data_IF_241114286731
#
_entry.id   IF_241114286731
#
_cell.length_a   1.000
_cell.length_b   1.000
_cell.length_c   1.000
_cell.angle_alpha   90.00
_cell.angle_beta   90.00
_cell.angle_gamma   90.00
#
_symmetry.space_group_name_H-M   'P 1'
#
loop_
_entity.id
_entity.type
_entity.pdbx_description
1 polymer ?
#
# COMPACT_ATOMS: atom_id res chain seq x y z
N UNK A 1 -6.62 -17.07 -2.60
CA UNK A 1 -7.13 -16.64 -1.57
C UNK A 1 -7.95 -15.53 -2.39
N UNK A 2 -7.64 -14.74 -2.56
CA UNK A 2 -8.46 -13.16 -2.97
C UNK A 2 -9.41 -13.46 -4.45
N UNK A 3 -8.67 -13.47 -5.29
CA UNK A 3 -9.27 -13.89 -6.47
C UNK A 3 -10.35 -15.22 -6.27
N UNK A 4 -10.18 -16.06 -5.75
CA UNK A 4 -11.47 -16.62 -5.42
C UNK A 4 -12.81 -16.64 -4.24
N UNK A 5 -12.16 -15.16 -3.78
CA UNK A 5 -13.46 -14.78 -3.09
C UNK A 5 -13.91 -13.36 -4.11
N UNK A 6 -12.92 -13.27 -4.64
CA UNK A 6 -13.97 -11.95 -5.41
C UNK A 6 -14.85 -11.60 -6.06
N UNK A 7 -16.14 -11.00 -6.00
CA UNK A 7 -17.10 -11.01 -6.54
C UNK A 7 -17.94 -12.39 -6.06
N UNK A 8 -17.72 -13.15 -5.04
CA UNK A 8 -18.58 -13.83 -4.33
C UNK A 8 -19.30 -14.03 -3.52
N UNK A 9 -20.51 -15.48 -3.21
CA UNK A 9 -21.28 -15.17 -2.55
C UNK A 9 -21.11 -15.16 -0.84
N UNK A 10 -19.51 -15.71 -0.84
CA UNK A 10 -19.07 -16.38 0.05
C UNK A 10 -18.10 -15.23 1.05
N UNK A 11 -18.19 -14.38 0.62
CA UNK A 11 -17.57 -12.82 1.48
C UNK A 11 -18.00 -12.49 2.34
N UNK A 12 -17.95 -12.88 3.78
CA UNK A 12 -18.07 -12.16 4.95
C UNK A 12 -17.22 -10.94 5.06
N UNK A 13 -18.23 -9.77 5.34
CA UNK A 13 -17.73 -8.73 5.69
C UNK A 13 -18.18 -8.15 7.31
N UNK A 14 -17.24 -7.74 7.71
CA UNK A 14 -16.98 -7.03 9.26
C UNK A 14 -16.41 -5.58 9.32
N UNK A 15 -17.16 -5.42 10.16
CA UNK A 15 -16.59 -3.93 10.45
C UNK A 15 -15.30 -4.25 11.88
N UNK A 16 -13.95 -3.23 11.42
CA UNK A 16 -13.26 -3.15 12.58
C UNK A 16 -13.53 -2.13 13.92
N UNK A 17 -13.25 -1.23 13.65
CA UNK A 17 -13.43 -0.08 14.60
C UNK A 17 -14.20 1.40 14.64
N UNK A 18 -14.94 1.02 13.36
CA UNK A 18 -15.89 1.70 13.29
C UNK A 18 -16.87 1.37 11.74
N UNK A 19 -18.01 2.06 11.18
CA UNK A 19 -18.47 1.29 10.23
C UNK A 19 -17.85 1.50 8.83
N UNK A 20 -17.21 2.38 8.51
CA UNK A 20 -16.02 2.85 7.95
C UNK A 20 -14.67 2.03 7.13
N UNK A 21 -14.14 1.04 8.75
CA UNK A 21 -13.15 0.34 8.52
C UNK A 21 -13.57 -1.19 8.23
N UNK A 22 -13.54 -1.70 7.49
CA UNK A 22 -14.06 -3.01 7.30
C UNK A 22 -13.16 -4.48 6.72
N UNK A 23 -13.43 -5.68 7.31
CA UNK A 23 -12.49 -6.59 7.12
C UNK A 23 -13.41 -7.61 6.28
N UNK A 24 -12.33 -8.66 5.66
CA UNK A 24 -13.14 -9.65 5.08
C UNK A 24 -12.56 -10.89 5.52
N UNK A 25 -13.16 -12.06 5.58
CA UNK A 25 -12.70 -13.33 5.22
C UNK A 25 -11.14 -13.70 4.46
N UNK A 26 -11.45 -12.99 3.10
CA UNK A 26 -9.74 -12.87 2.51
C UNK A 26 -8.88 -12.24 3.22
N UNK A 27 -8.80 -10.95 3.86
CA UNK A 27 -7.85 -10.35 4.61
C UNK A 27 -7.35 -11.76 5.19
N UNK A 28 -7.99 -11.84 6.66
CA UNK A 28 -7.42 -13.10 7.84
C UNK A 28 -7.18 -13.95 6.99
N UNK A 29 -7.50 -14.75 6.36
CA UNK A 29 -6.80 -15.84 5.49
C UNK A 29 -5.78 -15.78 4.48
N UNK A 30 -5.89 -14.25 4.14
CA UNK A 30 -4.72 -14.16 2.89
C UNK A 30 -3.45 -13.87 4.18
N UNK A 31 -3.34 -13.29 5.36
CA UNK A 31 -2.68 -13.03 6.29
C UNK A 31 -2.28 -14.43 6.98
N UNK A 32 -2.86 -15.04 7.24
CA UNK A 32 -2.95 -16.55 7.72
C UNK A 32 -1.27 -17.20 6.86
N UNK A 33 -1.69 -17.46 5.69
CA UNK A 33 -1.05 -18.15 4.68
C UNK A 33 0.13 -17.54 4.48
N UNK A 34 0.58 -16.01 4.52
CA UNK A 34 1.36 -14.81 4.29
C UNK A 34 2.22 -15.24 5.28
N UNK A 35 2.16 -15.48 6.91
CA UNK A 35 2.36 -15.43 7.92
C UNK A 35 3.04 -16.74 7.91
N UNK A 36 2.25 -18.08 7.55
CA UNK A 36 2.60 -18.95 7.68
C UNK A 36 3.67 -19.54 7.13
N UNK A 37 3.54 -18.82 5.50
CA UNK A 37 4.71 -19.32 4.48
C UNK A 37 6.05 -19.06 5.25
N UNK A 38 6.10 -17.23 5.91
CA UNK A 38 7.01 -16.83 6.08
C UNK A 38 7.61 -17.19 7.49
N UNK A 39 7.31 -17.53 8.33
CA UNK A 39 7.32 -18.48 9.90
C UNK A 39 8.02 -19.95 9.25
N UNK A 40 7.71 -20.39 8.43
CA UNK A 40 7.96 -22.09 7.91
C UNK A 40 9.87 -21.36 7.16
N UNK A 41 9.92 -20.64 6.41
CA UNK A 41 10.94 -20.44 5.46
C UNK A 41 12.08 -19.40 6.23
N UNK A 42 11.60 -18.50 7.79
CA UNK A 42 12.42 -17.48 8.43
C UNK A 42 11.78 -17.62 9.88
N UNK A 43 12.09 -18.90 10.57
CA UNK A 43 11.79 -19.11 11.83
C UNK A 43 11.83 -17.81 12.92
N UNK A 44 13.22 -17.63 12.63
CA UNK A 44 13.71 -16.62 13.56
C UNK A 44 13.24 -15.15 13.02
N UNK A 45 12.68 -14.74 12.15
CA UNK A 45 11.73 -13.31 11.89
C UNK A 45 10.92 -12.89 13.01
N UNK A 46 10.42 -11.60 12.99
CA UNK A 46 9.11 -11.14 13.26
C UNK A 46 8.54 -10.96 12.31
N UNK A 47 7.43 -10.93 12.51
CA UNK A 47 6.03 -10.48 11.69
C UNK A 47 5.33 -9.48 12.12
N UNK A 48 4.98 -8.22 11.65
CA UNK A 48 4.33 -7.28 11.93
C UNK A 48 3.16 -7.57 10.27
N UNK A 49 1.44 -7.92 11.05
CA UNK A 49 0.39 -7.87 10.06
C UNK A 49 -0.52 -7.12 10.74
N UNK A 50 -1.62 -6.50 9.63
CA UNK A 50 -2.52 -5.49 10.04
C UNK A 50 -3.50 -5.78 10.40
N UNK A 51 -3.69 -7.48 10.46
CA UNK A 51 -5.05 -8.42 11.09
C UNK A 51 -4.54 -8.93 12.33
N UNK A 52 -3.32 -9.75 12.17
CA UNK A 52 -2.95 -10.49 13.21
C UNK A 52 -1.87 -9.75 14.50
N UNK A 53 -1.41 -8.46 13.61
CA UNK A 53 -0.55 -7.82 14.92
C UNK A 53 1.06 -8.60 14.52
N UNK A 54 1.59 -8.44 15.49
CA UNK A 54 2.92 -8.60 16.04
C UNK A 54 2.92 -10.25 15.89
N UNK A 55 3.63 -11.14 15.65
CA UNK A 55 4.02 -12.74 15.76
C UNK A 55 5.59 -12.83 15.15
N UNK A 56 5.96 -14.12 15.79
CA UNK A 56 7.62 -14.99 15.82
C UNK A 56 8.15 -13.81 16.65
N UNK A 57 10.10 -13.82 16.34
CA UNK A 57 10.84 -13.28 17.57
C UNK A 57 10.56 -12.32 17.13
N UNK A 58 10.33 -11.43 18.66
CA UNK A 58 10.07 -9.80 18.62
C UNK A 58 11.53 -9.13 18.77
N UNK A 59 12.41 -9.96 18.89
CA UNK A 59 13.84 -9.82 18.87
C UNK A 59 14.67 -9.61 17.95
N UNK A 60 14.31 -9.83 16.95
CA UNK A 60 14.85 -10.25 15.67
C UNK A 60 15.44 -8.58 15.00
N UNK A 61 16.41 -9.11 14.48
CA UNK A 61 16.66 -7.90 13.36
C UNK A 61 15.91 -7.77 12.08
N UNK A 62 15.31 -8.81 11.50
CA UNK A 62 14.32 -9.32 10.33
C UNK A 62 13.24 -9.08 10.69
N UNK A 63 12.11 -7.93 9.93
CA UNK A 63 10.66 -7.90 10.05
C UNK A 63 10.20 -8.11 9.00
N UNK A 64 9.18 -8.99 8.94
CA UNK A 64 8.46 -8.30 8.02
C UNK A 64 6.97 -7.89 7.90
N UNK A 65 6.51 -7.09 7.10
CA UNK A 65 5.72 -5.66 7.68
C UNK A 65 4.64 -6.71 6.27
N UNK A 66 3.83 -6.76 6.63
CA UNK A 66 2.49 -7.15 5.75
C UNK A 66 0.63 -6.40 5.53
N UNK A 67 0.38 -6.06 4.69
CA UNK A 67 -1.02 -5.52 4.51
C UNK A 67 -1.46 -6.96 3.40
N UNK A 68 -2.25 -7.40 4.27
CA UNK A 68 -2.74 -9.06 3.16
C UNK A 68 -3.91 -8.31 2.28
N UNK A 69 -4.72 -7.56 2.71
CA UNK A 69 -5.35 -6.69 1.31
C UNK A 69 -5.75 -5.04 1.88
N UNK A 70 -4.58 -4.20 1.28
CA UNK A 70 -4.83 -2.72 0.75
C UNK A 70 -6.22 -2.37 -0.04
N UNK A 71 -7.16 -1.81 0.05
CA UNK A 71 -7.87 -2.04 -0.55
C UNK A 71 -9.16 -2.69 -0.44
N UNK A 72 -9.15 -2.90 1.41
CA UNK A 72 -10.43 -4.01 1.36
C UNK A 72 -11.80 -3.22 1.39
N UNK A 73 -12.17 -1.87 1.40
CA UNK A 73 -13.89 -1.46 0.82
C UNK A 73 -13.64 -1.29 -0.72
N UNK A 74 -12.44 -1.19 -1.30
CA UNK A 74 -12.66 -1.69 -2.85
C UNK A 74 -13.48 -3.12 -3.71
N UNK A 75 -12.46 -3.92 -2.43
CA UNK A 75 -12.61 -5.48 -2.51
C UNK A 75 -14.09 -6.16 -2.08
N UNK A 76 -14.66 -5.24 -1.12
CA UNK A 76 -16.19 -5.77 -0.86
C UNK A 76 -16.93 -5.15 -1.33
N UNK A 77 -16.91 -3.82 -2.13
CA UNK A 77 -17.54 -3.21 -3.29
C UNK A 77 -17.66 -4.18 -4.76
N UNK A 78 -16.39 -5.25 -4.69
CA UNK A 78 -16.37 -5.55 -5.93
C UNK A 78 -15.44 -4.85 -6.77
N UNK A 79 -15.23 -3.91 -6.21
CA UNK A 79 -13.89 -2.85 -6.89
C UNK A 79 -12.61 -3.50 -7.46
N UNK A 80 -11.89 -3.36 -8.64
CA UNK A 80 -10.97 -4.08 -9.19
C UNK A 80 -9.38 -3.73 -9.00
N UNK A 81 -9.47 -2.53 -7.27
CA UNK A 81 -8.26 -1.97 -7.17
C UNK A 81 -7.87 -2.22 -6.09
N UNK A 82 -7.36 -3.38 -5.45
CA UNK A 82 -6.67 -4.19 -4.07
C UNK A 82 -5.40 -4.60 -4.49
N UNK A 83 -4.52 -4.88 -3.27
CA UNK A 83 -3.19 -5.43 -3.07
C UNK A 83 -3.20 -6.11 -2.22
N UNK A 84 -1.99 -6.64 -2.46
CA UNK A 84 -1.48 -7.22 -1.43
C UNK A 84 0.16 -6.90 -0.99
N UNK A 85 0.57 -6.44 0.18
CA UNK A 85 1.94 -5.37 0.34
C UNK A 85 2.84 -6.08 1.39
N UNK A 86 4.07 -6.38 1.23
CA UNK A 86 4.84 -7.23 1.88
C UNK A 86 5.80 -6.22 1.62
N UNK A 87 6.86 -6.08 3.11
CA UNK A 87 7.60 -5.77 3.08
C UNK A 87 9.10 -6.63 3.71
N UNK A 88 10.11 -6.68 4.01
CA UNK A 88 10.96 -6.90 4.75
C UNK A 88 12.43 -5.88 5.04
N UNK A 89 11.70 -5.70 6.57
CA UNK A 89 12.59 -4.84 7.46
C UNK A 89 14.02 -5.34 7.73
N UNK A 90 15.40 -5.13 7.94
CA UNK A 90 16.13 -4.98 8.80
C UNK A 90 16.67 -4.31 9.47
N UNK A 91 16.71 -4.18 11.33
CA UNK A 91 16.89 -2.83 11.53
C UNK A 91 16.01 -1.99 11.43
N UNK A 92 14.92 -1.82 11.29
CA UNK A 92 14.07 -0.96 11.05
C UNK A 92 13.87 -0.49 9.63
N UNK A 93 14.72 -0.82 8.21
CA UNK A 93 14.55 -0.41 7.81
C UNK A 93 14.34 -1.11 6.99
N UNK A 94 13.12 -0.56 5.78
CA UNK A 94 12.72 -1.81 4.42
C UNK A 94 13.85 -1.79 3.92
N UNK A 95 14.47 -2.88 3.24
CA UNK A 95 15.51 -3.68 2.38
C UNK A 95 14.76 -4.30 1.04
N UNK A 96 14.07 -4.73 0.95
CA UNK A 96 12.85 -5.52 -0.26
C UNK A 96 11.39 -4.64 0.32
N UNK A 97 10.33 -4.68 -0.98
CA UNK A 97 8.94 -4.35 -1.15
C UNK A 97 9.06 -5.07 -2.17
N UNK A 98 7.49 -5.29 -2.12
CA UNK A 98 6.53 -6.05 -3.20
C UNK A 98 5.22 -5.39 -2.75
N UNK A 99 4.28 -5.11 -3.66
CA UNK A 99 2.74 -4.68 -3.99
C UNK A 99 2.53 -5.30 -5.03
N UNK A 100 1.13 -6.06 -5.12
CA UNK A 100 1.01 -7.33 -5.88
C UNK A 100 -0.69 -7.12 -5.86
N UNK A 101 -1.47 -6.44 -7.16
CA UNK A 101 -2.55 -6.04 -7.32
C UNK A 101 -3.19 -7.24 -8.03
N UNK A 102 -3.68 -8.31 -7.91
CA UNK A 102 -3.87 -9.93 -8.32
C UNK A 102 -4.84 -9.49 -9.30
N UNK A 103 -5.57 -8.42 -9.06
CA UNK A 103 -7.01 -8.94 -10.55
C UNK A 103 -6.31 -7.97 -11.73
N UNK A 104 -5.37 -7.22 -11.92
CA UNK A 104 -4.45 -6.59 -12.73
C UNK A 104 -3.54 -7.58 -13.31
N UNK A 105 -3.05 -8.38 -11.90
CA UNK A 105 -1.64 -8.89 -12.60
C UNK A 105 -1.04 -8.72 -12.64
N UNK A 106 -0.50 -7.16 -11.51
CA UNK A 106 0.63 -6.36 -11.62
C UNK A 106 1.32 -6.58 -10.57
N UNK A 107 2.86 -6.81 -10.72
CA UNK A 107 3.99 -6.98 -9.55
C UNK A 107 4.76 -5.79 -10.05
N UNK A 108 4.52 -5.01 -8.62
CA UNK A 108 5.84 -3.96 -8.22
C UNK A 108 6.25 -4.50 -7.13
N UNK A 109 8.01 -4.53 -7.79
CA UNK A 109 9.10 -4.91 -6.24
C UNK A 109 9.88 -3.77 -6.62
N UNK A 110 11.07 -3.85 -5.60
CA UNK A 110 12.14 -3.18 -5.20
C UNK A 110 13.19 -4.02 -4.43
N UNK A 111 14.05 -4.08 -4.38
CA UNK A 111 15.38 -4.04 -3.42
C UNK A 111 16.36 -2.90 -3.42
N UNK A 112 16.55 -2.28 -1.88
CA UNK A 112 17.62 -1.32 -1.90
C UNK A 112 18.66 -1.14 -2.26
N UNK A 113 18.86 -0.19 -3.27
CA UNK A 113 19.88 -0.27 -4.60
C UNK A 113 19.60 -1.00 -5.54
N UNK A 114 18.75 -1.52 -5.64
CA UNK A 114 18.72 -2.62 -6.98
C UNK A 114 17.75 -1.83 -7.72
N UNK A 115 17.12 -0.87 -7.27
CA UNK A 115 16.22 -0.23 -8.40
C UNK A 115 14.75 -0.95 -8.18
N UNK A 116 13.34 0.05 -8.50
CA UNK A 116 12.55 -0.49 -8.58
C UNK A 116 11.79 -1.24 -10.18
N UNK A 117 10.72 -1.96 -9.88
CA UNK A 117 10.76 -2.95 -11.43
C UNK A 117 8.62 -3.26 -11.09
N UNK A 118 8.33 -2.94 -12.48
CA UNK A 118 7.19 -3.48 -12.22
C UNK A 118 6.74 -5.10 -13.35
N UNK A 119 6.39 -6.12 -13.07
CA UNK A 119 6.04 -6.99 -13.95
C UNK A 119 4.43 -7.76 -13.98
N UNK A 120 4.02 -7.40 -15.60
CA UNK A 120 2.63 -7.73 -15.88
C UNK A 120 2.56 -9.22 -16.02
N UNK A 121 1.95 -9.87 -15.70
CA UNK A 121 1.70 -11.03 -16.30
C UNK A 121 3.36 -11.83 -16.77
N UNK A 122 3.22 -12.29 -17.98
CA UNK A 122 4.16 -13.36 -18.50
C UNK A 122 5.02 -12.20 -19.17
N UNK A 123 5.30 -10.84 -19.03
CA UNK A 123 6.48 -10.36 -19.27
C UNK A 123 7.27 -9.84 -18.85
N UNK A 124 7.96 -9.52 -19.53
CA UNK A 124 9.94 -9.05 -18.87
C UNK A 124 9.43 -7.80 -18.09
N UNK A 125 10.30 -8.09 -16.48
CA UNK A 125 9.87 -6.70 -16.09
C UNK A 125 10.63 -5.55 -16.07
N UNK A 126 9.69 -4.49 -16.44
CA UNK A 126 9.99 -3.44 -16.46
C UNK A 126 10.56 -2.41 -15.64
N UNK A 127 11.94 -1.59 -15.83
CA UNK A 127 12.33 -0.94 -14.81
C UNK A 127 11.64 0.31 -14.65
N UNK A 128 11.62 0.40 -13.19
CA UNK A 128 10.10 1.95 -12.90
C UNK A 128 11.42 3.14 -12.69
N UNK A 129 10.41 4.66 -13.22
CA UNK A 129 11.03 5.72 -13.07
C UNK A 129 9.70 6.95 -12.91
N UNK A 130 9.80 7.28 -11.53
CA UNK A 130 8.32 8.33 -11.37
C UNK A 130 8.70 9.24 -12.85
N UNK A 131 7.40 9.80 -12.56
CA UNK A 131 7.43 11.12 -14.00
C UNK A 131 8.26 12.22 -14.04
N UNK A 132 8.04 12.79 -14.95
CA UNK A 132 8.91 14.45 -15.23
C UNK A 132 8.37 15.56 -15.24
N UNK A 133 6.96 15.18 -14.97
CA UNK A 133 6.44 16.81 -14.95
C UNK A 133 6.91 17.52 -13.97
N UNK A 134 7.01 18.87 -14.33
CA UNK A 134 7.48 19.95 -13.58
C UNK A 134 6.49 21.29 -12.91
N UNK A 135 5.18 21.04 -13.06
CA UNK A 135 4.15 21.84 -12.42
C UNK A 135 3.34 21.10 -12.22
N UNK A 136 2.23 21.75 -10.93
CA UNK A 136 1.17 21.22 -10.73
C UNK A 136 0.26 20.56 -11.25
N UNK A 137 -0.26 22.56 -12.58
CA UNK A 137 -1.54 22.25 -13.33
C UNK A 137 -1.26 20.90 -14.41
N UNK A 138 -0.46 20.32 -14.78
CA UNK A 138 0.29 19.33 -15.55
C UNK A 138 0.24 17.94 -14.44
N UNK A 139 -0.40 18.20 -13.25
CA UNK A 139 0.08 16.75 -12.48
C UNK A 139 -1.24 16.29 -11.92
N UNK A 140 -1.41 15.01 -12.32
CA UNK A 140 -2.49 13.88 -11.86
C UNK A 140 -2.00 13.37 -10.15
N UNK A 141 -2.66 13.84 -9.05
CA UNK A 141 -2.43 13.14 -8.01
C UNK A 141 -3.06 12.27 -7.22
N UNK A 142 -3.30 11.79 -5.95
CA UNK A 142 -3.94 10.57 -5.63
C UNK A 142 -3.75 11.02 -3.85
N UNK A 143 -5.07 10.68 -3.70
CA UNK A 143 -5.22 10.89 -1.80
C UNK A 143 -6.19 10.10 -1.14
N UNK A 144 -6.17 9.60 -0.36
CA UNK A 144 -6.84 8.83 1.05
C UNK A 144 -7.60 9.79 2.16
N UNK A 145 -8.64 9.32 2.46
CA UNK A 145 -9.02 9.80 3.47
C UNK A 145 -8.99 8.76 4.78
N UNK A 146 -8.55 9.38 6.23
CA UNK A 146 -8.76 8.67 8.00
C UNK A 146 -9.97 7.78 7.55
N UNK A 147 -10.04 6.16 8.12
CA UNK A 147 -11.59 5.89 8.87
C UNK A 147 -12.30 6.34 10.02
N UNK A 148 -11.87 7.50 10.65
CA UNK A 148 -12.20 8.24 11.47
C UNK A 148 -12.94 9.64 10.81
N UNK A 149 -12.86 9.69 9.63
CA UNK A 149 -13.04 11.41 8.68
C UNK A 149 -14.27 12.33 9.21
N UNK A 150 -15.30 11.09 9.71
CA UNK A 150 -16.62 11.87 10.22
C UNK A 150 -16.21 12.75 11.56
N UNK A 151 -15.31 12.39 12.37
CA UNK A 151 -14.93 12.65 13.58
C UNK A 151 -13.54 13.61 13.62
N UNK A 152 -12.61 13.27 12.90
CA UNK A 152 -11.43 13.71 12.98
C UNK A 152 -11.76 14.80 12.31
N UNK A 153 -11.24 16.29 12.93
CA UNK A 153 -11.38 17.27 12.10
C UNK A 153 -9.70 17.21 11.37
N UNK A 154 -8.86 16.37 11.28
CA UNK A 154 -7.82 16.46 10.00
C UNK A 154 -8.35 15.33 9.46
N UNK A 155 -9.27 15.60 8.45
CA UNK A 155 -9.96 13.99 8.01
C UNK A 155 -9.32 14.17 6.28
N UNK A 156 -8.25 14.93 6.29
CA UNK A 156 -7.74 15.51 4.74
C UNK A 156 -8.89 16.10 3.43
N UNK A 157 -10.06 16.22 4.31
CA UNK A 157 -11.04 17.28 3.06
C UNK A 157 -9.98 18.54 2.56
N UNK A 158 -10.08 19.39 3.58
CA UNK A 158 -9.53 21.04 3.28
C UNK A 158 -8.42 20.42 2.65
N UNK A 159 -7.53 19.68 2.79
CA UNK A 159 -6.03 19.63 1.94
C UNK A 159 -6.72 19.50 -0.03
N UNK A 160 -7.23 18.41 0.50
CA UNK A 160 -8.37 18.13 -1.02
C UNK A 160 -8.85 19.32 -1.72
N UNK A 161 -9.70 20.23 -0.86
CA UNK A 161 -10.34 21.22 -1.19
C UNK A 161 -8.96 22.74 -2.05
N UNK A 162 -8.30 22.47 -1.15
CA UNK A 162 -7.12 23.42 -1.41
C UNK A 162 -6.00 23.10 -2.57
N UNK A 163 -5.51 21.84 -3.09
CA UNK A 163 -5.12 21.10 -4.27
C UNK A 163 -5.68 21.33 -5.20
N UNK A 164 -6.93 21.03 -5.35
CA UNK A 164 -7.94 20.94 -6.54
C UNK A 164 -7.97 21.74 -7.28
N UNK A 165 -8.12 22.71 -7.33
CA UNK A 165 -8.05 24.55 -8.28
C UNK A 165 -6.36 24.39 -9.10
N UNK A 166 -5.19 23.77 -8.50
CA UNK A 166 -4.11 24.23 -9.04
C UNK A 166 -3.30 22.63 -9.63
N UNK A 167 -4.41 21.57 -9.50
CA UNK A 167 -3.29 20.08 -10.46
C UNK A 167 -4.55 19.70 -11.86
N UNK A 168 -3.95 19.10 -12.52
CA UNK A 168 -4.88 18.43 -13.80
C UNK A 168 -6.14 17.86 -13.22
N UNK A 169 -5.93 16.98 -12.10
CA UNK A 169 -6.94 15.78 -11.72
C UNK A 169 -6.61 15.36 -10.53
N UNK A 170 -7.55 14.99 -9.41
CA UNK A 170 -7.39 14.08 -8.16
C UNK A 170 -8.14 12.72 -8.30
N UNK A 171 -7.26 11.55 -7.85
CA UNK A 171 -7.89 10.24 -7.90
C UNK A 171 -8.07 9.67 -6.37
N UNK A 172 -8.75 9.00 -6.61
CA UNK A 172 -9.37 8.65 -5.09
C UNK A 172 -9.41 6.94 -5.65
N UNK A 173 -8.07 6.06 -5.81
CA UNK A 173 -8.36 5.01 -6.22
C UNK A 173 -8.37 4.16 -5.04
N UNK A 174 -7.89 4.09 -4.10
CA UNK A 174 -8.42 3.34 -2.69
C UNK A 174 -7.58 2.09 -2.23
N UNK A 175 -6.53 1.76 -2.29
CA UNK A 175 -5.23 0.90 -2.07
C UNK A 175 -3.80 1.74 -2.19
N UNK A 176 -3.24 2.11 -0.50
CA UNK A 176 -2.56 3.82 -0.26
C UNK A 176 -1.05 2.56 -1.24
N UNK A 177 -1.11 1.31 -1.11
CA UNK A 177 0.31 0.62 -2.06
C UNK A 177 -0.21 1.20 -3.08
N UNK A 178 -1.31 0.91 -3.54
CA UNK A 178 -1.17 0.68 -5.06
C UNK A 178 -1.07 2.26 -6.08
N UNK A 179 -1.09 3.13 -5.00
CA UNK A 179 -1.59 4.49 -5.58
C UNK A 179 -0.03 4.83 -5.09
N UNK A 180 0.97 4.63 -4.19
CA UNK A 180 2.35 4.73 -4.21
C UNK A 180 2.99 4.33 -5.56
N UNK A 181 2.72 3.30 -5.75
CA UNK A 181 3.52 2.03 -6.64
C UNK A 181 3.05 2.73 -8.23
N UNK A 182 1.34 3.36 -8.60
CA UNK A 182 1.55 4.11 -9.49
C UNK A 182 2.31 5.41 -9.99
N UNK A 183 2.87 6.16 -8.53
CA UNK A 183 3.69 7.67 -8.77
C UNK A 183 5.05 6.81 -9.13
N UNK A 184 5.73 5.32 -8.38
CA UNK A 184 6.63 5.14 -8.83
C UNK A 184 6.97 4.38 -10.04
N UNK A 185 5.68 4.25 -10.67
CA UNK A 185 5.65 4.00 -12.23
C UNK A 185 5.46 5.76 -13.34
N UNK A 186 5.25 6.47 -12.65
CA UNK A 186 5.15 7.43 -13.25
C UNK A 186 3.95 7.35 -13.89
N UNK A 187 2.38 6.70 -13.71
CA UNK A 187 1.23 6.94 -14.06
C UNK A 187 0.59 8.00 -13.00
N UNK A 188 0.99 8.11 -11.62
CA UNK A 188 1.07 9.66 -11.19
C UNK A 188 1.93 9.88 -10.79
N UNK A 189 1.66 11.78 -10.23
CA UNK A 189 2.75 12.51 -10.25
C UNK A 189 2.81 12.75 -8.64
N UNK A 190 2.18 12.29 -7.77
CA UNK A 190 2.43 12.53 -6.24
C UNK A 190 1.24 11.60 -5.70
N UNK A 191 1.48 11.22 -4.35
CA UNK A 191 0.46 10.90 -3.46
C UNK A 191 0.57 11.51 -1.80
N UNK A 192 -0.92 11.85 -1.70
CA UNK A 192 -0.49 11.69 -0.19
C UNK A 192 -1.80 11.42 0.33
N UNK A 193 -1.57 10.86 2.00
CA UNK A 193 -2.53 10.67 3.15
C UNK A 193 -2.63 10.75 4.66
N UNK A 194 -3.24 10.74 5.63
CA UNK A 194 -3.13 11.05 7.10
C UNK A 194 -3.54 9.89 7.38
N UNK A 195 -2.95 9.41 8.69
CA UNK A 195 -3.14 8.31 9.54
C UNK A 195 -3.02 7.06 8.72
N UNK A 196 -1.89 6.92 7.78
CA UNK A 196 -1.23 5.59 7.25
C UNK A 196 -0.82 4.68 8.29
N UNK A 197 -0.83 3.85 8.37
CA UNK A 197 -0.15 2.25 9.26
C UNK A 197 1.35 2.22 8.69
N UNK A 198 2.05 1.90 9.54
CA UNK A 198 3.20 1.31 8.29
C UNK A 198 2.93 -0.05 7.41
N UNK A 199 2.41 -0.70 7.65
CA UNK A 199 1.55 -2.19 6.32
C UNK A 199 1.19 -1.44 5.16
N UNK A 200 0.34 0.16 4.96
CA UNK A 200 0.10 -0.06 3.79
C UNK A 200 1.21 0.90 3.26
N UNK A 201 2.17 1.32 3.54
CA UNK A 201 3.26 2.02 3.03
C UNK A 201 4.52 1.48 2.62
N UNK A 202 5.03 0.53 3.80
CA UNK A 202 6.71 0.77 3.85
C UNK A 202 6.78 -0.11 2.79
N UNK A 203 6.50 -1.12 1.90
CA UNK A 203 6.73 -1.76 0.73
C UNK A 203 6.87 -0.64 -0.22
N UNK A 204 5.51 -0.22 -0.42
CA UNK A 204 5.54 1.41 -1.57
C UNK A 204 6.75 2.51 -1.44
N UNK A 205 6.32 2.58 -0.33
CA UNK A 205 7.94 3.86 -0.02
C UNK A 205 9.02 3.55 -0.59
N UNK A 206 9.95 2.05 -0.45
CA UNK A 206 10.51 1.51 -0.89
C UNK A 206 10.96 1.72 -2.42
N UNK A 207 9.75 1.00 -3.30
CA UNK A 207 9.78 0.68 -4.66
C UNK A 207 9.46 2.41 -5.04
N UNK A 208 8.77 3.31 -4.72
CA UNK A 208 9.31 4.69 -4.96
C UNK A 208 10.20 5.56 -4.82
N UNK A 209 10.97 5.09 -3.96
CA UNK A 209 11.94 5.68 -3.86
C UNK A 209 13.24 5.20 -4.44
N UNK A 210 13.59 3.70 -4.62
CA UNK A 210 13.98 2.95 -5.88
C UNK A 210 13.82 3.41 -7.12
N UNK A 211 12.59 4.11 -7.53
CA UNK A 211 12.22 4.60 -9.15
C UNK A 211 12.60 5.98 -8.98
N UNK A 212 13.37 7.00 -8.01
CA UNK A 212 13.70 7.95 -7.83
C UNK A 212 13.02 9.09 -7.17
N UNK A 213 11.42 8.26 -6.85
CA UNK A 213 11.10 9.53 -6.23
C UNK A 213 11.19 10.49 -4.58
N UNK A 214 10.62 11.06 -4.29
CA UNK A 214 10.96 11.46 -2.87
C UNK A 214 9.53 11.29 -1.86
N UNK A 215 10.01 10.52 -0.86
CA UNK A 215 8.87 10.14 0.21
C UNK A 215 9.57 11.28 1.36
N UNK A 216 8.37 11.67 2.19
CA UNK A 216 8.65 12.72 2.85
C UNK A 216 7.28 12.67 3.65
N UNK A 217 7.40 12.95 5.45
CA UNK A 217 6.69 12.83 6.75
C UNK A 217 6.33 14.78 6.79
N UNK A 218 5.21 14.92 6.63
CA UNK A 218 4.68 16.70 6.13
C UNK A 218 4.54 16.97 7.88
N UNK A 219 4.75 16.61 8.92
CA UNK A 219 4.54 16.73 10.15
C UNK A 219 6.32 16.98 10.82
N UNK A 220 6.88 16.15 10.24
CA UNK A 220 8.66 16.44 10.51
C UNK A 220 9.05 17.22 9.55
N UNK A 221 9.16 17.73 8.38
CA UNK A 221 10.14 17.91 7.34
C UNK A 221 9.25 19.51 7.37
N UNK A 222 8.24 20.24 8.49
CA UNK A 222 8.52 21.29 8.61
C UNK A 222 9.45 22.04 9.84
N UNK A 223 10.38 21.77 8.99
CA UNK A 223 11.64 22.66 10.00
C UNK A 223 11.53 24.38 9.34
#
# INVERSE_FOLDING_TARGET
IQLAYFRGDRLSIETKSNVYDVVTRADRESEELIAGMIAERYPDHAILGEEGGCRGNAASDWRWVVDPLDGTTNYSQGLPLFTVSIALQYRGETIVGGVYAPYLNELFTATKGGGAYLQYASRESERLRVGEKQTLATSVIASGFPYDKDVNPDNNSDNVARIIPYVRDVRRLGSAAYDISCVAAGLLDGYWELALHEWDVCAAELILAEAGGVVCDLRRDRG
#
